data_IF_755665774975
#
_entry.id   IF_755665774975
#
_cell.length_a   1.000
_cell.length_b   1.000
_cell.length_c   1.000
_cell.angle_alpha   90.00
_cell.angle_beta   90.00
_cell.angle_gamma   90.00
#
_symmetry.space_group_name_H-M   'P 1'
#
loop_
_entity.id
_entity.type
_entity.pdbx_description
1 polymer ?
#
# COMPACT_ATOMS: atom_id res chain seq x y z
N UNK A 1 -6.18 5.53 -23.46
CA UNK A 1 -5.31 6.69 -23.18
C UNK A 1 -5.58 7.28 -21.52
N UNK A 2 -5.55 6.94 -20.52
CA UNK A 2 -6.00 7.52 -19.21
C UNK A 2 -4.99 8.85 -19.17
N UNK A 3 -5.99 9.68 -18.86
CA UNK A 3 -5.07 11.19 -18.96
C UNK A 3 -5.20 11.25 -17.33
N UNK A 4 -3.86 11.15 -16.63
CA UNK A 4 -3.68 11.64 -15.43
C UNK A 4 -3.98 13.15 -15.13
N UNK A 5 -5.11 13.90 -14.76
CA UNK A 5 -4.78 15.36 -14.35
C UNK A 5 -4.21 15.39 -13.00
N UNK A 6 -3.35 16.29 -13.14
CA UNK A 6 -1.98 16.21 -12.05
C UNK A 6 -2.62 16.39 -10.50
N UNK A 7 -2.16 15.14 -10.03
CA UNK A 7 -1.45 15.02 -8.79
C UNK A 7 -0.44 13.94 -8.47
N UNK A 8 0.72 15.16 -8.17
CA UNK A 8 2.01 14.34 -7.64
C UNK A 8 2.56 13.73 -6.42
N UNK A 9 1.15 13.80 -5.79
CA UNK A 9 0.99 12.46 -4.29
C UNK A 9 1.51 11.11 -4.92
N UNK A 10 1.46 10.01 -4.31
CA UNK A 10 1.41 8.76 -3.89
C UNK A 10 0.24 8.68 -3.37
N UNK A 11 -1.27 8.15 -4.77
CA UNK A 11 -2.69 8.73 -3.95
C UNK A 11 -2.96 7.48 -2.82
N UNK A 12 -2.20 6.43 -2.75
CA UNK A 12 -2.30 5.43 -1.90
C UNK A 12 -1.02 5.68 -0.51
N UNK A 13 -0.52 6.99 -0.48
CA UNK A 13 0.11 6.82 0.92
C UNK A 13 -0.76 7.35 2.11
N UNK A 14 -0.70 6.66 3.44
CA UNK A 14 -0.99 6.93 4.74
C UNK A 14 -0.10 7.75 4.88
N UNK A 15 -1.07 9.28 5.39
CA UNK A 15 0.00 10.17 5.59
C UNK A 15 -0.24 10.79 7.07
N UNK A 16 -1.65 10.11 7.64
CA UNK A 16 -1.98 9.66 9.30
C UNK A 16 -2.72 8.65 9.67
N UNK A 17 -2.49 8.04 10.39
CA UNK A 17 -3.03 7.40 11.27
C UNK A 17 -3.39 6.97 12.47
N UNK A 18 -4.87 7.07 13.15
CA UNK A 18 -4.88 7.48 14.19
C UNK A 18 -4.65 6.15 15.30
N UNK A 19 -3.77 6.94 16.49
CA UNK A 19 -3.20 6.03 17.32
C UNK A 19 -1.55 5.81 16.85
N UNK A 20 -1.34 6.22 15.93
CA UNK A 20 0.28 5.71 15.59
C UNK A 20 1.07 6.15 16.23
N UNK A 21 2.10 5.90 17.02
CA UNK A 21 3.37 6.89 17.64
C UNK A 21 4.18 7.63 17.16
N UNK A 22 5.12 8.64 17.57
CA UNK A 22 5.01 9.63 16.50
C UNK A 22 6.41 9.36 16.05
N UNK A 23 6.92 8.48 16.37
CA UNK A 23 8.36 7.68 16.87
C UNK A 23 8.43 6.01 16.32
N UNK A 24 9.15 5.64 15.32
CA UNK A 24 9.81 5.81 14.23
C UNK A 24 8.92 6.98 13.47
N UNK A 25 9.27 7.16 12.69
CA UNK A 25 8.48 7.56 11.14
C UNK A 25 8.04 6.62 10.78
N UNK A 26 6.64 6.27 10.08
CA UNK A 26 6.30 4.84 8.79
C UNK A 26 5.90 5.36 7.32
N UNK A 27 6.76 4.83 7.08
CA UNK A 27 5.89 5.12 5.02
C UNK A 27 5.30 4.04 4.94
N UNK A 28 4.26 4.19 4.55
CA UNK A 28 3.33 2.86 4.74
C UNK A 28 2.13 3.03 3.11
N UNK A 29 1.54 2.34 2.81
CA UNK A 29 0.79 2.47 1.48
C UNK A 29 -0.67 1.40 1.79
N UNK A 30 -1.65 2.19 1.79
CA UNK A 30 -2.72 1.31 1.48
C UNK A 30 -3.84 1.90 0.25
N UNK A 31 -4.05 0.27 -0.22
CA UNK A 31 -5.31 0.43 -1.40
C UNK A 31 -5.69 -1.01 -1.79
N UNK A 32 -5.96 -0.63 -2.63
CA UNK A 32 -6.68 -1.60 -3.63
C UNK A 32 -6.26 -2.34 -5.02
N UNK A 33 -5.94 -3.45 -5.02
CA UNK A 33 -4.74 -4.05 -6.16
C UNK A 33 -6.20 -4.93 -7.19
N UNK A 34 -6.74 -4.28 -8.48
CA UNK A 34 -7.47 -4.80 -9.18
C UNK A 34 -6.80 -6.19 -9.85
N UNK A 35 -7.30 -7.22 -9.66
CA UNK A 35 -7.19 -8.65 -9.70
C UNK A 35 -7.54 -9.42 -11.12
N UNK A 36 -8.74 -8.63 -10.58
CA UNK A 36 -9.86 -9.21 -12.02
C UNK A 36 -10.71 -8.01 -12.42
N UNK A 37 -10.58 -7.36 -13.56
CA UNK A 37 -11.65 -6.06 -13.96
C UNK A 37 -12.62 -6.72 -14.40
N UNK A 38 -12.92 -7.41 -15.00
CA UNK A 38 -14.02 -8.06 -15.92
C UNK A 38 -15.14 -9.08 -14.82
N UNK A 39 -14.47 -9.31 -13.59
CA UNK A 39 -15.53 -9.56 -11.99
C UNK A 39 -15.49 -8.57 -11.11
N UNK A 40 -14.94 -7.16 -11.75
CA UNK A 40 -14.48 -6.38 -10.31
C UNK A 40 -14.25 -6.49 -8.97
N UNK A 41 -13.01 -7.81 -9.23
CA UNK A 41 -12.41 -8.70 -8.37
C UNK A 41 -11.18 -7.38 -7.74
N UNK A 42 -11.05 -7.24 -6.76
CA UNK A 42 -9.71 -6.59 -5.74
C UNK A 42 -9.35 -6.83 -4.87
N UNK A 43 -8.27 -6.82 -4.79
CA UNK A 43 -7.73 -7.15 -3.20
C UNK A 43 -6.91 -5.72 -1.95
N UNK A 44 -7.44 -5.59 -1.19
CA UNK A 44 -6.72 -4.61 -0.35
C UNK A 44 -5.43 -5.46 0.09
N UNK A 45 -4.71 -4.25 0.19
CA UNK A 45 -3.28 -4.20 0.67
C UNK A 45 -2.74 -3.52 1.56
N UNK A 46 -2.54 -3.50 2.56
CA UNK A 46 -1.33 -3.05 3.07
C UNK A 46 0.23 -2.72 3.72
N UNK A 47 0.99 -1.88 2.22
CA UNK A 47 2.37 -2.10 2.28
C UNK A 47 3.02 -1.23 3.07
N UNK A 48 4.44 -1.67 3.30
CA UNK A 48 5.37 -0.96 4.84
C UNK A 48 6.63 -0.98 4.27
N UNK A 49 7.09 0.58 3.88
CA UNK A 49 8.44 0.64 3.41
C UNK A 49 9.28 -0.35 4.38
N UNK A 50 10.97 -0.73 4.05
CA UNK A 50 11.70 -0.68 4.75
C UNK A 50 12.17 0.28 5.56
N UNK A 51 12.29 0.16 7.07
CA UNK A 51 12.78 1.48 7.49
C UNK A 51 14.64 1.90 7.40
N UNK A 52 15.06 1.07 6.90
CA UNK A 52 16.42 1.55 6.68
C UNK A 52 17.03 0.72 4.98
N UNK A 53 17.01 1.75 4.31
CA UNK A 53 17.48 1.50 2.59
C UNK A 53 16.26 0.98 2.09
N UNK A 54 15.40 1.11 1.74
CA UNK A 54 14.14 0.41 1.15
C UNK A 54 14.22 -0.02 0.03
N UNK A 55 15.06 1.21 -0.76
CA UNK A 55 15.39 1.02 -1.86
C UNK A 55 16.13 -0.80 -2.17
N UNK A 56 16.87 -0.99 -1.14
CA UNK A 56 17.40 -1.57 -1.60
C UNK A 56 16.93 -3.17 -0.81
N UNK A 57 16.10 -2.86 -0.17
CA UNK A 57 15.22 -4.16 0.29
C UNK A 57 14.81 -5.11 -0.39
N UNK A 58 14.56 -6.24 0.22
CA UNK A 58 13.45 -7.42 -1.09
C UNK A 58 12.50 -7.08 -0.26
N UNK A 59 11.39 -7.24 -1.31
CA UNK A 59 9.93 -6.91 -1.08
C UNK A 59 9.34 -8.32 0.36
N UNK A 60 8.55 -8.51 0.99
CA UNK A 60 8.24 -9.39 1.33
C UNK A 60 6.72 -9.87 1.22
N UNK A 61 6.19 -10.99 1.14
CA UNK A 61 4.78 -10.66 0.56
C UNK A 61 4.24 -11.61 1.83
N UNK A 62 2.94 -10.91 2.55
CA UNK A 62 2.33 -11.95 3.95
C UNK A 62 0.94 -12.10 3.46
N UNK A 63 0.25 -13.33 3.63
CA UNK A 63 -0.79 -13.95 2.80
C UNK A 63 -1.34 -14.50 4.15
N UNK A 64 -2.62 -14.01 4.61
CA UNK A 64 -3.08 -14.99 6.00
C UNK A 64 -3.81 -16.14 5.30
N UNK A 65 -3.99 -17.76 5.72
CA UNK A 65 -4.33 -18.80 5.36
C UNK A 65 -6.35 -18.67 5.85
N UNK A 66 -7.03 -19.50 5.71
CA UNK A 66 -8.17 -19.82 6.25
C UNK A 66 -9.49 -20.10 5.05
N UNK A 67 -10.16 -20.26 5.30
CA UNK A 67 -11.15 -20.53 4.60
C UNK A 67 -12.55 -19.91 5.13
N UNK A 68 -12.69 -18.52 4.30
CA UNK A 68 -14.12 -17.93 4.26
C UNK A 68 -15.19 -18.63 4.16
#
# INVERSE_FOLDING_TARGET
MLTISGDSGEPDRVLDLPGQPPSPPISHFSGYLTVNRENGRALFYWFFEAQTLPSDRPLLLWLNGGCA
#
